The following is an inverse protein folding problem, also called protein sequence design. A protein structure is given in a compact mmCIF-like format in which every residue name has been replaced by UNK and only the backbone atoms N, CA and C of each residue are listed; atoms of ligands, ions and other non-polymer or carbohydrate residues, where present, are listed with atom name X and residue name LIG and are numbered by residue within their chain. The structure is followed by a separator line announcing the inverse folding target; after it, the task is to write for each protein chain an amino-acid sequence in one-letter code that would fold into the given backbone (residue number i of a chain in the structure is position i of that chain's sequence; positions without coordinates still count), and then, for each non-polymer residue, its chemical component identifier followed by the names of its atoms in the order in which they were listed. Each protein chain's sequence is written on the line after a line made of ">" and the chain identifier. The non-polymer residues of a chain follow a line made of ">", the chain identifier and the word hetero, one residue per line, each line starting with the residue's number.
data_IF_472822114332
#
_entry.id   IF_472822114332
#
_cell.length_a   1.000
_cell.length_b   1.000
_cell.length_c   1.000
_cell.angle_alpha   90.00
_cell.angle_beta   90.00
_cell.angle_gamma   90.00
#
_symmetry.space_group_name_H-M   'P 1'
#
loop_
_entity.id
_entity.type
_entity.pdbx_description
1 polymer ?
#
# COMPACT_ATOMS: atom_id res chain seq x y z
N UNK A 1 -0.06 -13.78 9.62
CA UNK A 1 1.06 -13.03 10.98
C UNK A 1 0.76 -13.74 11.93
N UNK A 2 2.25 -13.27 12.76
CA UNK A 2 2.15 -13.85 14.13
C UNK A 2 2.47 -12.32 15.18
N UNK A 3 1.55 -12.59 16.30
CA UNK A 3 1.81 -11.53 17.26
C UNK A 3 3.27 -11.62 18.26
N UNK A 4 4.53 -10.97 18.20
CA UNK A 4 5.18 -11.41 19.01
C UNK A 4 5.54 -9.91 20.00
N UNK A 5 6.02 -10.45 21.36
CA UNK A 5 6.59 -9.59 22.34
C UNK A 5 8.06 -9.54 22.25
N UNK A 6 8.81 -8.36 21.52
CA UNK A 6 9.85 -7.80 21.82
C UNK A 6 10.29 -7.07 23.28
N UNK A 7 11.30 -8.27 24.03
CA UNK A 7 11.50 -7.47 25.12
C UNK A 7 12.66 -7.38 25.74
N UNK A 8 13.03 -6.20 25.72
CA UNK A 8 14.55 -6.12 25.82
C UNK A 8 15.07 -5.40 28.00
N UNK A 9 15.76 -6.69 28.69
CA UNK A 9 16.30 -6.16 29.55
C UNK A 9 17.46 -5.52 29.81
N UNK A 10 17.72 -4.65 30.67
CA UNK A 10 19.00 -3.64 30.33
C UNK A 10 19.12 -3.11 32.56
N UNK A 11 20.22 -3.02 32.11
CA UNK A 11 20.81 -2.68 34.00
C UNK A 11 21.16 -1.41 33.72
N UNK A 12 20.58 -0.46 34.95
CA UNK A 12 21.24 0.83 35.15
C UNK A 12 22.09 0.88 36.35
N UNK A 13 23.36 1.53 36.31
CA UNK A 13 23.74 1.42 37.38
C UNK A 13 23.46 2.79 38.52
N UNK A 14 23.69 2.58 39.48
CA UNK A 14 23.67 3.76 40.34
C UNK A 14 24.58 4.59 40.54
N UNK A 15 24.02 6.29 40.98
CA UNK A 15 25.34 7.04 41.48
C UNK A 15 25.64 6.87 43.44
N UNK A 16 26.21 6.65 43.84
CA UNK A 16 26.19 7.06 44.99
C UNK A 16 24.40 7.60 45.99
N UNK A 17 23.85 8.71 45.44
CA UNK A 17 22.61 8.93 46.33
C UNK A 17 21.32 8.01 45.57
N UNK A 18 21.75 6.96 44.66
CA UNK A 18 20.56 5.59 44.42
C UNK A 18 20.37 6.08 42.91
N UNK A 19 20.82 7.40 42.10
CA UNK A 19 19.79 7.89 41.16
C UNK A 19 20.20 6.69 39.88
N UNK A 20 19.50 6.28 39.15
CA UNK A 20 20.04 5.93 37.90
C UNK A 20 21.12 6.43 36.83
N UNK A 21 22.17 6.24 36.59
CA UNK A 21 23.30 6.52 35.77
C UNK A 21 23.80 5.56 34.31
N UNK A 22 24.18 6.34 33.29
CA UNK A 22 24.67 5.74 31.93
C UNK A 22 25.90 5.44 32.16
N UNK A 23 26.85 4.45 32.45
CA UNK A 23 28.53 4.27 32.72
C UNK A 23 29.01 2.94 31.83
N UNK A 24 29.81 3.55 30.79
CA UNK A 24 30.39 2.09 30.21
C UNK A 24 32.03 2.17 31.31
N UNK A 25 32.02 1.39 32.12
CA UNK A 25 33.21 0.34 32.79
C UNK A 25 32.97 0.16 34.38
N UNK A 26 33.88 -0.19 34.82
CA UNK A 26 32.95 -1.90 35.88
C UNK A 26 33.11 -0.67 37.53
N UNK A 27 32.52 -0.96 38.12
CA UNK A 27 32.03 -0.20 39.48
C UNK A 27 31.44 -1.52 40.42
N UNK A 28 31.72 -1.84 41.62
CA UNK A 28 30.94 -2.42 42.37
C UNK A 28 29.17 -1.35 42.58
N UNK A 29 28.23 -1.94 42.03
CA UNK A 29 26.82 -1.53 41.43
C UNK A 29 25.82 -2.22 41.96
N UNK A 30 25.06 -2.06 42.82
CA UNK A 30 23.69 -1.96 42.96
C UNK A 30 22.98 -1.83 41.72
N UNK A 31 22.10 -3.28 41.28
CA UNK A 31 21.74 -2.96 40.07
C UNK A 31 20.14 -2.68 39.88
N UNK A 32 19.63 -1.55 39.18
CA UNK A 32 18.14 -1.61 38.78
C UNK A 32 18.45 -2.67 37.10
N UNK A 33 17.28 -3.65 37.08
CA UNK A 33 16.79 -4.11 36.28
C UNK A 33 15.70 -3.17 35.78
N UNK A 34 15.65 -2.89 34.68
CA UNK A 34 14.77 -2.19 33.82
C UNK A 34 14.20 -3.45 32.53
N UNK A 35 12.76 -3.36 32.36
CA UNK A 35 12.65 -4.13 31.11
C UNK A 35 11.44 -3.17 30.76
N UNK A 36 11.86 -2.79 28.94
CA UNK A 36 11.00 -2.73 28.42
C UNK A 36 10.30 -3.94 26.91
N UNK A 37 9.46 -3.38 26.91
CA UNK A 37 8.66 -4.62 25.98
C UNK A 37 7.55 -4.35 25.00
N UNK A 38 7.39 -4.45 24.28
CA UNK A 38 6.40 -3.88 23.24
C UNK A 38 5.83 -4.87 22.28
N UNK A 39 4.65 -5.50 21.98
CA UNK A 39 4.25 -6.41 21.08
C UNK A 39 4.19 -5.35 19.76
N UNK A 40 4.39 -6.44 19.38
CA UNK A 40 4.27 -6.07 17.42
C UNK A 40 3.99 -7.28 16.66
N UNK A 41 3.46 -6.65 15.74
CA UNK A 41 2.45 -7.76 14.47
C UNK A 41 3.50 -7.78 13.34
N UNK A 42 3.67 -9.16 13.28
CA UNK A 42 5.37 -9.62 12.16
C UNK A 42 4.41 -10.08 10.95
N UNK A 43 4.34 -9.51 9.63
CA UNK A 43 3.71 -10.04 8.41
C UNK A 43 5.12 -10.88 7.65
N UNK A 44 4.72 -12.23 7.57
CA UNK A 44 5.70 -13.07 6.29
C UNK A 44 5.41 -11.98 5.04
N UNK A 45 6.54 -11.74 4.13
CA UNK A 45 6.91 -11.49 3.23
C UNK A 45 5.87 -12.38 1.73
N UNK A 46 5.28 -13.78 2.77
CA UNK A 46 4.85 -14.22 1.43
C UNK A 46 3.31 -14.78 1.94
N UNK A 47 3.05 -13.38 2.82
CA UNK A 47 1.48 -14.15 3.28
C UNK A 47 0.65 -13.48 2.43
N UNK A 48 -0.26 -14.66 1.82
CA UNK A 48 -1.51 -14.08 1.13
C UNK A 48 -2.47 -12.64 2.27
N UNK A 49 -2.21 -11.55 1.28
CA UNK A 49 -3.06 -10.74 2.05
C UNK A 49 -4.86 -10.54 1.26
N UNK A 50 -5.85 -10.13 2.25
CA UNK A 50 -7.18 -9.51 1.52
C UNK A 50 -7.24 -7.82 0.66
N UNK A 51 -7.01 -7.81 -0.28
CA UNK A 51 -7.09 -6.16 -0.54
C UNK A 51 -7.98 -5.82 -1.07
N UNK A 52 -8.36 -4.46 -0.64
CA UNK A 52 -9.71 -4.14 -1.38
C UNK A 52 -9.76 -2.94 -2.53
N UNK A 53 -9.93 -3.00 -3.35
CA UNK A 53 -9.56 -2.12 -4.88
C UNK A 53 -10.80 -1.40 -4.52
N UNK A 54 -10.26 -0.55 -4.94
CA UNK A 54 -11.75 0.77 -4.95
C UNK A 54 -11.05 1.83 -6.49
N UNK A 55 -12.56 1.90 -7.14
CA UNK A 55 -12.26 2.56 -8.11
C UNK A 55 -14.03 3.50 -8.87
N UNK A 56 -14.06 4.86 -9.21
CA UNK A 56 -14.63 5.38 -9.49
C UNK A 56 -15.92 4.58 -10.57
N UNK A 57 -17.35 5.25 -10.55
CA UNK A 57 -17.87 4.40 -11.32
C UNK A 57 -17.63 5.01 -12.77
N UNK A 58 -17.26 6.03 -13.01
CA UNK A 58 -16.55 6.53 -15.01
C UNK A 58 -15.20 5.61 -14.81
N UNK A 59 -14.74 4.27 -14.23
CA UNK A 59 -13.60 3.68 -14.72
C UNK A 59 -14.13 2.10 -13.62
N UNK A 60 -15.34 1.27 -14.25
CA UNK A 60 -16.09 0.67 -13.54
C UNK A 60 -15.34 -1.09 -14.26
N UNK A 61 -15.39 -1.93 -12.96
CA UNK A 61 -15.04 -3.15 -13.15
C UNK A 61 -15.63 -3.41 -14.35
N UNK A 62 -15.03 -4.51 -14.99
CA UNK A 62 -15.69 -5.46 -15.84
C UNK A 62 -16.69 -6.49 -14.97
N UNK A 63 -17.56 -6.53 -14.92
CA UNK A 63 -18.65 -7.38 -14.17
C UNK A 63 -18.97 -8.81 -14.61
N UNK A 64 -18.23 -8.87 -16.10
CA UNK A 64 -17.85 -10.55 -16.52
C UNK A 64 -16.31 -11.08 -15.68
N UNK A 65 -15.48 -10.42 -14.78
CA UNK A 65 -14.47 -10.92 -14.74
C UNK A 65 -14.48 -10.70 -13.34
N UNK A 66 -14.85 -9.49 -12.62
CA UNK A 66 -15.03 -9.10 -11.31
C UNK A 66 -15.88 -8.88 -10.52
N UNK A 67 -16.21 -9.51 -9.50
CA UNK A 67 -17.34 -8.82 -8.57
C UNK A 67 -17.25 -8.05 -7.86
N UNK A 68 -17.53 -6.87 -7.72
CA UNK A 68 -17.85 -5.72 -6.72
C UNK A 68 -19.14 -5.17 -6.13
N UNK A 69 -18.96 -4.82 -5.08
CA UNK A 69 -20.44 -3.84 -4.34
C UNK A 69 -19.93 -2.16 -4.65
N UNK A 70 -21.45 -1.72 -5.53
CA UNK A 70 -21.81 0.02 -5.20
C UNK A 70 -21.97 0.58 -4.52
N UNK A 71 -21.44 1.59 -3.72
CA UNK A 71 -20.97 2.74 -2.43
C UNK A 71 -20.88 3.67 -2.95
N UNK A 72 -21.53 4.81 -2.25
CA UNK A 72 -20.82 6.25 -2.32
C UNK A 72 -20.35 6.79 -3.76
N UNK A 73 -20.85 6.33 -4.56
CA UNK A 73 -20.32 6.71 -5.99
C UNK A 73 -18.86 5.56 -6.31
N UNK A 74 -18.57 4.81 -5.88
CA UNK A 74 -17.31 4.13 -5.89
C UNK A 74 -17.78 2.45 -6.36
N UNK A 75 -16.99 1.76 -6.52
CA UNK A 75 -17.18 0.59 -7.20
C UNK A 75 -16.14 -0.18 -6.39
N UNK A 76 -16.13 -1.04 -5.15
CA UNK A 76 -15.38 -2.10 -4.17
C UNK A 76 -14.79 -3.58 -4.68
N UNK A 77 -14.07 -4.32 -5.14
CA UNK A 77 -13.72 -5.32 -4.96
C UNK A 77 -12.92 -6.04 -3.98
N UNK A 78 -12.89 -6.85 -3.27
CA UNK A 78 -12.45 -7.54 -2.33
C UNK A 78 -11.57 -9.10 -3.49
N UNK A 79 -10.66 -9.44 -2.76
CA UNK A 79 -9.71 -10.26 -3.12
C UNK A 79 -8.20 -10.80 -2.98
N UNK A 80 -7.93 -12.00 -3.10
CA UNK A 80 -6.92 -12.17 -2.04
C UNK A 80 -5.82 -12.13 -3.30
N UNK A 81 -4.76 -11.74 -2.52
CA UNK A 81 -3.41 -11.39 -3.21
C UNK A 81 -2.13 -11.58 -2.59
N UNK A 82 -0.80 -12.78 -3.26
CA UNK A 82 0.09 -12.31 -2.77
C UNK A 82 1.07 -11.58 -2.55
N UNK A 83 1.91 -11.53 -1.61
CA UNK A 83 2.82 -10.34 -1.23
C UNK A 83 4.04 -10.91 -1.88
N UNK A 84 4.06 -11.51 -2.51
CA UNK A 84 5.28 -12.49 -3.13
C UNK A 84 5.27 -12.32 -4.61
N UNK A 85 4.22 -12.36 -5.24
CA UNK A 85 3.82 -12.32 -6.73
C UNK A 85 3.20 -11.52 -7.21
N UNK A 86 3.42 -11.34 -8.86
CA UNK A 86 2.85 -9.87 -9.36
C UNK A 86 1.20 -10.51 -10.12
N UNK A 87 0.49 -10.45 -8.88
CA UNK A 87 -0.81 -10.12 -9.22
C UNK A 87 -2.35 -9.63 -8.82
N UNK A 88 -1.58 -8.28 -8.71
CA UNK A 88 -2.70 -7.34 -7.97
C UNK A 88 -3.69 -7.60 -9.55
N UNK A 89 -4.69 -6.83 -9.93
CA UNK A 89 -5.70 -5.93 -10.47
C UNK A 89 -4.78 -5.20 -11.22
N UNK A 90 -5.29 -5.04 -12.73
CA UNK A 90 -4.73 -4.21 -13.72
C UNK A 90 -5.89 -3.53 -14.79
N UNK A 91 -5.12 -2.72 -15.76
CA UNK A 91 -5.84 -2.34 -16.72
C UNK A 91 -7.37 -3.47 -17.31
N UNK A 92 -6.67 -4.94 -17.65
CA UNK A 92 -7.89 -5.86 -18.39
C UNK A 92 -9.22 -6.06 -17.25
N UNK A 93 -9.38 -5.63 -15.86
CA UNK A 93 -9.83 -5.95 -14.95
C UNK A 93 -11.07 -5.18 -15.00
N UNK A 94 -11.44 -4.07 -15.82
CA UNK A 94 -12.20 -2.84 -16.12
C UNK A 94 -13.06 -2.81 -17.23
N UNK A 95 -13.76 -1.95 -17.65
CA UNK A 95 -14.37 -1.63 -18.83
C UNK A 95 -13.36 -0.93 -19.50
N UNK A 96 -13.09 -1.00 -20.81
CA UNK A 96 -12.08 -0.40 -21.70
C UNK A 96 -12.79 0.98 -21.81
N UNK A 97 -11.59 1.73 -21.44
CA UNK A 97 -11.87 3.40 -21.47
C UNK A 97 -11.00 4.04 -22.15
N UNK A 98 -10.69 5.65 -22.53
CA UNK A 98 -9.83 6.08 -22.98
C UNK A 98 -8.68 6.03 -22.01
N UNK A 99 -8.92 6.27 -20.95
CA UNK A 99 -7.84 6.52 -19.56
C UNK A 99 -7.45 5.07 -19.22
N UNK A 100 -6.41 5.03 -18.89
CA UNK A 100 -5.19 4.32 -18.18
C UNK A 100 -4.85 3.90 -17.18
N UNK A 101 -5.11 2.78 -16.52
CA UNK A 101 -4.85 2.41 -14.68
C UNK A 101 -3.40 2.53 -14.58
N UNK A 102 -2.99 3.90 -14.29
CA UNK A 102 -1.25 3.90 -13.56
C UNK A 102 -1.11 3.06 -12.49
N UNK A 103 -1.96 3.27 -11.60
CA UNK A 103 -1.55 2.55 -10.38
C UNK A 103 -2.40 2.16 -9.24
N UNK A 104 -2.42 2.41 -7.85
CA UNK A 104 -2.97 2.39 -6.47
C UNK A 104 -2.72 3.20 -5.82
N UNK A 105 -3.32 4.07 -5.07
CA UNK A 105 -3.20 4.77 -4.18
C UNK A 105 -3.45 4.57 -2.40
N UNK A 106 -2.90 4.93 -1.31
CA UNK A 106 -3.64 4.18 -0.18
C UNK A 106 -4.81 5.74 0.47
N UNK A 107 -4.85 6.29 -0.56
CA UNK A 107 -5.65 8.04 -0.51
C UNK A 107 -6.61 7.64 -1.56
N UNK A 108 -8.03 8.39 -1.35
CA UNK A 108 -8.92 8.39 -2.64
C UNK A 108 -8.56 9.88 -3.34
N UNK A 109 -7.74 10.52 -2.66
CA UNK A 109 -6.99 11.84 -3.35
C UNK A 109 -6.40 11.69 -4.26
N UNK A 110 -5.71 10.20 -4.20
CA UNK A 110 -4.26 10.11 -5.47
C UNK A 110 -3.07 10.66 -5.26
N UNK A 111 -2.79 11.17 -4.06
CA UNK A 111 -1.62 12.23 -4.12
C UNK A 111 -0.33 11.09 -4.10
N UNK A 112 -0.81 9.87 -3.41
CA UNK A 112 0.59 9.00 -3.85
C UNK A 112 0.40 7.79 -4.46
N UNK A 113 1.41 7.14 -5.12
CA UNK A 113 1.26 5.77 -5.75
C UNK A 113 2.25 4.79 -5.17
N UNK A 114 1.28 4.16 -4.19
CA UNK A 114 1.96 2.80 -3.63
C UNK A 114 2.57 1.48 -4.59
N UNK A 115 1.86 1.56 -5.73
CA UNK A 115 2.32 0.71 -6.53
C UNK A 115 1.58 0.56 -8.24
N UNK A 116 2.19 0.30 -9.10
CA UNK A 116 1.58 0.14 -10.33
C UNK A 116 0.91 -0.73 -11.22
N UNK A 117 -0.07 -0.64 -11.76
CA UNK A 117 -0.96 -1.54 -12.24
C UNK A 117 -0.43 -2.80 -12.87
N UNK A 118 -1.12 -3.87 -12.22
CA UNK A 118 -0.68 -5.14 -13.00
C UNK A 118 0.97 -5.35 -12.10
N UNK A 119 1.43 -4.69 -11.32
CA UNK A 119 2.87 -4.78 -10.66
C UNK A 119 2.54 -5.81 -9.58
N UNK A 120 3.97 -6.39 -9.24
CA UNK A 120 3.78 -7.04 -7.74
C UNK A 120 3.21 -6.33 -6.22
N UNK A 121 2.06 -6.34 -6.09
CA UNK A 121 2.01 -5.35 -4.27
C UNK A 121 2.53 -5.83 -3.64
N UNK A 122 3.85 -6.72 -3.80
CA UNK A 122 5.64 -6.45 -2.77
C UNK A 122 4.66 -6.25 -1.33
N UNK A 123 5.80 -5.69 -0.84
CA UNK A 123 5.31 -5.49 1.08
C UNK A 123 4.28 -4.60 1.50
N UNK A 124 3.19 -4.22 0.74
CA UNK A 124 1.68 -3.41 1.07
C UNK A 124 1.20 -3.98 2.45
N UNK A 125 0.99 -4.61 2.86
CA UNK A 125 0.92 -4.91 4.05
C UNK A 125 1.72 -4.63 5.05
N UNK A 126 2.92 -4.57 5.29
CA UNK A 126 4.00 -4.10 5.80
C UNK A 126 3.96 -2.44 5.92
N UNK A 127 3.77 -1.98 4.80
CA UNK A 127 3.63 -0.86 4.39
C UNK A 127 2.74 0.16 5.15
N UNK A 128 1.84 -0.62 5.10
CA UNK A 128 -0.06 0.20 5.71
C UNK A 128 -0.11 -0.68 7.01
N UNK A 129 0.67 -1.21 7.73
CA UNK A 129 0.57 -1.86 8.78
C UNK A 129 -0.64 -2.69 9.04
N UNK A 130 -1.03 -3.53 8.09
CA UNK A 130 -2.54 -4.57 7.90
C UNK A 130 -2.73 -5.60 6.83
N UNK A 131 -3.55 -6.51 6.97
CA UNK A 131 -3.38 -7.57 5.92
C UNK A 131 -4.62 -7.31 5.57
N UNK A 132 -5.35 -6.17 5.24
CA UNK A 132 -6.54 -6.13 4.79
C UNK A 132 -6.48 -4.70 4.28
N UNK A 133 -5.56 -4.19 3.76
CA UNK A 133 -5.53 -2.79 2.80
C UNK A 133 -6.63 -2.42 2.01
N UNK A 134 -7.05 -1.34 2.07
CA UNK A 134 -7.54 -0.92 0.98
C UNK A 134 -6.86 0.24 -0.11
N UNK A 135 -7.25 0.31 -1.19
CA UNK A 135 -6.48 1.01 -2.03
C UNK A 135 -7.04 1.67 -3.16
N UNK A 136 -6.73 2.38 -3.57
CA UNK A 136 -7.61 3.38 -4.85
C UNK A 136 -7.14 3.27 -6.07
N UNK A 137 -7.80 3.27 -7.11
CA UNK A 137 -7.02 3.38 -8.51
C UNK A 137 -6.83 4.88 -8.81
N UNK A 138 -5.85 5.04 -9.76
CA UNK A 138 -4.88 6.23 -10.01
C UNK A 138 -5.01 5.90 -11.64
N UNK A 139 -6.15 6.60 -12.42
CA UNK A 139 -6.54 6.74 -13.28
C UNK A 139 -5.21 8.01 -14.10
N UNK A 140 -4.57 7.74 -15.13
CA UNK A 140 -4.02 8.37 -16.16
C UNK A 140 -4.92 8.70 -17.51
N UNK A 141 -5.38 10.05 -17.14
CA UNK A 141 -6.44 10.69 -17.75
C UNK A 141 -5.75 9.88 -19.95
N UNK A 142 -6.40 9.86 -20.66
CA UNK A 142 -6.56 9.78 -21.87
C UNK A 142 -5.85 10.62 -22.46
N UNK A 143 -4.60 10.49 -23.66
CA UNK A 143 -4.50 11.89 -24.16
C UNK A 143 -5.38 11.53 -25.29
N UNK A 144 -6.34 12.75 -25.80
CA UNK A 144 -7.54 12.81 -27.06
C UNK A 144 -5.68 13.50 -28.08
N UNK A 145 -5.62 12.68 -28.60
CA UNK A 145 -5.13 13.13 -29.84
C UNK A 145 -6.07 13.71 -31.21
N UNK A 146 -6.05 14.71 -31.26
CA UNK A 146 -7.12 15.06 -32.99
C UNK A 146 -6.16 15.52 -33.80
N UNK A 147 -6.05 14.39 -34.50
CA UNK A 147 -5.80 14.45 -35.74
C UNK A 147 -6.54 15.51 -36.84
N UNK A 148 -6.28 16.37 -37.29
CA UNK A 148 -6.52 16.95 -39.06
C UNK A 148 -6.02 16.98 -39.85
N UNK A 149 -6.57 16.46 -40.94
CA UNK A 149 -5.85 15.73 -42.34
C UNK A 149 -6.55 17.13 -42.95
N UNK A 150 -5.59 17.87 -43.59
CA UNK A 150 -5.49 19.26 -44.39
C UNK A 150 -5.15 18.79 -45.51
N UNK A 151 -6.70 18.33 -46.49
CA UNK A 151 -6.63 17.81 -47.63
C UNK A 151 -6.93 18.84 -48.59
N UNK A 152 -6.21 19.99 -48.31
CA UNK A 152 -6.28 21.03 -49.35
C UNK A 152 -5.30 20.83 -50.59
N UNK A 153 -6.07 19.64 -51.46
CA UNK A 153 -4.91 19.95 -52.96
C UNK A 153 -5.71 20.93 -53.64
N UNK A 154 -5.42 21.62 -53.98
CA UNK A 154 -5.73 22.84 -54.54
C UNK A 154 -7.34 23.52 -55.41
N UNK A 155 -6.95 24.94 -54.95
CA UNK A 155 -7.86 25.61 -55.89
C UNK A 155 -7.35 26.98 -56.37
N UNK A 156 -6.54 26.99 -57.20
CA UNK A 156 -6.80 27.78 -58.57
C UNK A 156 -6.25 29.14 -57.78
N UNK A 157 -5.33 30.14 -57.77
CA UNK A 157 -5.30 31.31 -58.53
C UNK A 157 -4.74 31.45 -59.61
#
# INVERSE_FOLDING_TARGET
>A
AGEYRLAWYFALNTDFNGKPIFTVGSFEMHSLQCEYSQDVIVYDRNTNIEVTYVTDVSHPFDSSKIKYVERDGYQYCTTTVSMAKSNSLDYSSFVATSDRLWGWSSSLSGDDRLFSAGSSIGRLGITLGTVTPTVYALWDEGIVVKAYYDVDGDDTK
#
